data_IF_749895737739
#
_entry.id   IF_749895737739
#
_cell.length_a   1.000
_cell.length_b   1.000
_cell.length_c   1.000
_cell.angle_alpha   90.00
_cell.angle_beta   90.00
_cell.angle_gamma   90.00
#
_symmetry.space_group_name_H-M   'P 1'
#
loop_
_entity.id
_entity.type
_entity.pdbx_description
1 polymer ?
#
# COMPACT_ATOMS: atom_id res chain seq x y z
N UNK A 1 73.72 18.37 33.52
CA UNK A 1 72.69 18.61 31.86
C UNK A 1 71.83 17.73 32.00
N UNK A 2 70.58 17.79 32.34
CA UNK A 2 69.69 16.35 32.32
C UNK A 2 68.53 16.87 30.70
N UNK A 3 68.70 16.17 30.19
CA UNK A 3 68.40 16.36 28.27
C UNK A 3 66.91 15.21 28.88
N UNK A 4 65.64 16.53 28.87
CA UNK A 4 63.84 15.60 29.17
C UNK A 4 63.66 15.11 27.76
N UNK A 5 63.54 14.26 27.61
CA UNK A 5 63.33 13.71 26.08
C UNK A 5 61.53 14.03 26.67
N UNK A 6 60.96 14.25 25.36
CA UNK A 6 59.41 14.58 24.88
C UNK A 6 58.90 13.31 24.04
N UNK A 7 58.53 13.23 24.74
CA UNK A 7 57.61 11.74 23.86
C UNK A 7 56.29 11.94 23.60
N UNK A 8 56.39 12.47 21.93
CA UNK A 8 54.85 12.86 21.42
C UNK A 8 54.41 11.64 21.18
N UNK A 9 52.97 11.36 22.09
CA UNK A 9 52.37 10.74 21.42
C UNK A 9 51.25 10.59 20.44
N UNK A 10 51.30 10.83 18.92
CA UNK A 10 50.34 10.85 17.92
C UNK A 10 49.60 9.90 17.84
N UNK A 11 48.08 10.76 18.77
CA UNK A 11 46.92 9.64 18.63
C UNK A 11 46.34 9.66 17.29
N UNK A 12 46.28 8.39 16.44
CA UNK A 12 45.59 8.73 15.09
C UNK A 12 44.29 8.30 15.60
N UNK A 13 43.31 9.17 15.08
CA UNK A 13 42.09 9.34 15.28
C UNK A 13 41.81 8.61 13.98
N UNK A 14 41.23 7.28 14.33
CA UNK A 14 40.68 6.67 12.95
C UNK A 14 39.23 7.02 13.07
N UNK A 15 38.43 8.20 11.84
CA UNK A 15 37.38 8.51 11.78
C UNK A 15 37.10 7.18 11.18
N UNK A 16 36.27 6.73 11.73
CA UNK A 16 34.70 5.68 11.37
C UNK A 16 33.73 6.12 10.27
N UNK A 17 34.20 6.54 9.24
CA UNK A 17 32.62 6.90 8.55
C UNK A 17 31.91 5.97 8.67
N UNK A 18 30.47 6.18 9.42
CA UNK A 18 29.57 5.62 9.13
C UNK A 18 29.22 6.27 8.08
N UNK A 19 29.30 4.87 7.06
CA UNK A 19 28.49 5.04 5.88
C UNK A 19 26.94 5.22 6.07
N UNK A 20 26.30 6.71 6.09
CA UNK A 20 24.98 6.32 6.13
C UNK A 20 24.26 5.93 4.97
N UNK A 21 23.52 4.99 5.18
CA UNK A 21 22.57 3.96 3.98
C UNK A 21 22.27 5.16 3.55
N UNK A 22 22.39 5.18 1.89
CA UNK A 22 21.96 6.54 1.01
C UNK A 22 19.99 5.71 1.10
N UNK A 23 19.57 6.18 0.55
CA UNK A 23 17.96 6.43 0.24
C UNK A 23 17.65 5.08 -1.11
N UNK A 24 19.02 5.26 -2.03
CA UNK A 24 18.63 4.65 -2.88
C UNK A 24 19.05 2.95 -2.36
N UNK A 25 20.27 3.43 -1.54
CA UNK A 25 20.75 1.73 -1.00
C UNK A 25 19.49 0.86 -0.16
N UNK A 26 18.46 1.89 0.39
CA UNK A 26 17.36 1.35 1.28
C UNK A 26 16.27 0.96 0.08
N UNK A 27 16.09 1.80 -0.40
CA UNK A 27 14.83 1.27 -1.88
C UNK A 27 15.36 -0.10 -2.84
N UNK A 28 16.45 -0.02 -3.21
CA UNK A 28 17.56 -1.03 -3.59
C UNK A 28 17.33 -2.44 -3.09
N UNK A 29 16.93 -2.40 -1.67
CA UNK A 29 17.18 -3.54 -0.68
C UNK A 29 15.87 -4.04 -0.66
N UNK A 30 14.98 -2.97 -0.29
CA UNK A 30 13.55 -3.60 -0.29
C UNK A 30 13.39 -3.62 -2.10
N UNK A 31 13.26 -3.56 -3.06
CA UNK A 31 13.17 -4.03 -4.03
C UNK A 31 13.63 -5.63 -3.77
N UNK A 32 15.00 -5.90 -3.40
CA UNK A 32 15.52 -6.73 -3.88
C UNK A 32 14.90 -7.82 -2.99
N UNK A 33 14.54 -7.73 -1.24
CA UNK A 33 13.51 -8.07 -0.47
C UNK A 33 12.25 -8.77 -1.02
N UNK A 34 12.01 -7.98 -1.97
CA UNK A 34 9.87 -8.09 -2.33
C UNK A 34 10.39 -9.28 -3.43
N UNK A 35 11.41 -9.71 -4.16
CA UNK A 35 12.04 -10.66 -4.81
C UNK A 35 12.87 -10.38 -6.22
N UNK A 36 12.93 -8.97 -6.24
CA UNK A 36 13.84 -8.41 -6.92
C UNK A 36 13.11 -7.68 -8.43
N UNK A 37 13.60 -6.37 -8.55
CA UNK A 37 13.35 -5.86 -9.82
C UNK A 37 12.53 -6.38 -10.89
N UNK A 38 13.37 -7.36 -11.46
CA UNK A 38 12.62 -8.35 -12.71
C UNK A 38 11.34 -9.10 -12.79
N UNK A 39 11.30 -9.49 -11.63
CA UNK A 39 9.96 -10.21 -10.67
C UNK A 39 8.77 -9.56 -10.81
N UNK A 40 9.62 -8.20 -10.31
CA UNK A 40 8.37 -7.05 -9.58
C UNK A 40 7.75 -6.98 -11.33
N UNK A 41 8.59 -6.38 -12.16
CA UNK A 41 7.88 -6.18 -13.73
C UNK A 41 7.34 -6.95 -14.82
N UNK A 42 7.74 -8.41 -14.39
CA UNK A 42 7.34 -9.68 -14.97
C UNK A 42 5.73 -10.19 -14.82
N UNK A 43 4.92 -9.30 -13.77
CA UNK A 43 4.03 -9.44 -13.15
C UNK A 43 2.68 -8.66 -14.22
N UNK A 44 2.32 -9.36 -14.74
CA UNK A 44 1.11 -8.86 -15.80
C UNK A 44 -0.28 -8.48 -14.96
N UNK A 45 -0.82 -9.44 -14.75
CA UNK A 45 -1.93 -9.39 -13.80
C UNK A 45 -1.57 -10.08 -12.46
N UNK A 46 -2.53 -9.76 -11.58
CA UNK A 46 -2.63 -10.03 -9.88
C UNK A 46 -4.18 -10.25 -9.46
N UNK A 47 -4.40 -11.12 -8.65
CA UNK A 47 -5.69 -11.23 -8.00
C UNK A 47 -5.12 -11.44 -6.36
N UNK A 48 -5.86 -10.68 -5.73
CA UNK A 48 -5.65 -10.88 -4.04
C UNK A 48 -6.95 -11.01 -3.92
N UNK A 49 -7.62 -11.95 -2.69
CA UNK A 49 -8.78 -12.41 -2.37
C UNK A 49 -8.72 -12.81 -1.13
N UNK A 50 -9.40 -12.34 -0.01
CA UNK A 50 -9.53 -12.71 1.10
C UNK A 50 -10.51 -11.94 1.90
N UNK A 51 -10.28 -11.55 3.55
CA UNK A 51 -11.36 -11.07 4.43
C UNK A 51 -10.68 -9.33 4.66
N UNK A 52 -11.52 -8.71 4.54
CA UNK A 52 -11.86 -7.10 5.24
C UNK A 52 -12.66 -7.46 6.25
N UNK A 53 -12.01 -6.53 7.33
CA UNK A 53 -13.21 -6.27 8.37
C UNK A 53 -12.58 -4.37 8.90
N UNK A 54 -14.14 -3.91 9.17
CA UNK A 54 -14.03 -2.46 9.52
C UNK A 54 -14.43 -2.18 11.12
N UNK A 55 -13.93 -3.28 11.19
CA UNK A 55 -14.41 -3.06 13.01
C UNK A 55 -15.62 -4.51 13.27
N UNK A 56 -16.46 -4.27 14.72
CA UNK A 56 -17.73 -5.30 14.63
C UNK A 56 -18.61 -5.43 13.98
N UNK A 57 -18.88 -6.43 13.60
CA UNK A 57 -19.83 -6.97 12.48
C UNK A 57 -19.79 -6.08 11.14
N UNK A 58 -18.75 -5.75 10.80
CA UNK A 58 -18.87 -4.81 9.07
C UNK A 58 -17.74 -5.40 8.73
N UNK A 59 -17.36 -7.23 8.46
CA UNK A 59 -16.27 -7.99 7.91
C UNK A 59 -17.05 -8.68 6.33
N UNK A 60 -16.31 -9.07 6.01
CA UNK A 60 -16.82 -9.69 4.30
C UNK A 60 -15.55 -9.63 3.58
N UNK A 61 -15.70 -10.81 2.55
CA UNK A 61 -15.54 -11.08 1.67
C UNK A 61 -14.42 -9.75 0.55
N UNK A 62 -13.37 -10.03 0.05
CA UNK A 62 -12.62 -8.67 -0.52
C UNK A 62 -12.32 -9.57 -2.30
N UNK A 63 -12.23 -9.08 -3.18
CA UNK A 63 -11.27 -9.38 -4.44
C UNK A 63 -10.74 -7.93 -5.06
N UNK A 64 -9.67 -7.89 -5.31
CA UNK A 64 -8.73 -6.80 -5.82
C UNK A 64 -8.15 -7.62 -6.77
N UNK A 65 -8.27 -7.02 -8.05
CA UNK A 65 -7.93 -7.51 -9.77
C UNK A 65 -6.90 -6.11 -10.04
N UNK A 66 -6.17 -6.62 -10.40
CA UNK A 66 -5.11 -5.78 -11.43
C UNK A 66 -4.79 -5.89 -12.56
N UNK A 67 -4.52 -5.05 -13.52
CA UNK A 67 -3.86 -5.96 -14.96
C UNK A 67 -2.82 -4.28 -15.57
N UNK A 68 -1.36 -4.73 -15.65
CA UNK A 68 -0.94 -3.26 -16.74
C UNK A 68 -1.48 -2.85 -17.94
N UNK A 69 -1.28 -1.93 -17.81
CA UNK A 69 -0.39 -0.66 -16.87
C UNK A 69 -1.06 -0.36 -15.76
N UNK A 70 -2.38 0.18 -15.37
CA UNK A 70 -2.74 0.51 -14.22
C UNK A 70 -4.14 0.28 -14.32
N UNK A 71 -4.65 -0.74 -14.58
CA UNK A 71 -6.04 -1.44 -14.47
C UNK A 71 -6.46 -2.35 -13.01
N UNK A 72 -7.44 -1.70 -12.53
CA UNK A 72 -7.87 -2.11 -11.40
C UNK A 72 -9.20 -2.51 -11.22
N UNK A 73 -9.76 -3.42 -10.70
CA UNK A 73 -10.88 -4.18 -10.07
C UNK A 73 -11.13 -4.36 -8.82
N UNK A 74 -12.04 -4.14 -8.14
CA UNK A 74 -12.10 -4.16 -6.09
C UNK A 74 -13.64 -4.52 -6.49
N UNK A 75 -14.05 -5.22 -5.62
CA UNK A 75 -15.38 -5.59 -4.80
C UNK A 75 -14.60 -6.16 -3.36
N UNK A 76 -15.82 -5.18 -2.58
CA UNK A 76 -15.76 -5.56 -1.18
C UNK A 76 -17.16 -5.84 -1.08
N UNK A 77 -17.41 -7.08 -0.17
CA UNK A 77 -18.94 -7.63 0.22
C UNK A 77 -19.18 -7.27 1.46
N UNK A 78 -19.76 -6.52 2.17
CA UNK A 78 -20.33 -6.49 3.79
C UNK A 78 -21.93 -6.44 3.57
N UNK A 79 -22.26 -7.43 4.82
CA UNK A 79 -23.51 -7.81 4.97
C UNK A 79 -23.95 -7.92 3.39
N UNK A 80 -23.85 -8.73 2.51
CA UNK A 80 -24.47 -8.86 1.62
C UNK A 80 -24.58 -8.46 0.56
N UNK A 81 -23.57 -6.95 0.39
CA UNK A 81 -23.83 -5.72 -0.26
C UNK A 81 -22.55 -5.60 -0.58
N UNK A 82 -22.18 -5.41 -2.47
CA UNK A 82 -20.76 -5.85 -2.80
C UNK A 82 -20.69 -3.89 -3.24
N UNK A 83 -19.68 -3.27 -2.58
CA UNK A 83 -19.10 -2.23 -2.96
C UNK A 83 -18.11 -2.62 -4.45
N UNK A 84 -18.05 -1.49 -4.95
CA UNK A 84 -17.19 -2.08 -6.64
C UNK A 84 -16.85 -0.52 -7.10
N UNK A 85 -15.05 -0.89 -7.13
CA UNK A 85 -14.61 0.46 -7.22
C UNK A 85 -13.58 -0.32 -9.00
N UNK A 86 -13.96 0.58 -10.00
CA UNK A 86 -12.75 -0.19 -11.52
C UNK A 86 -12.11 0.97 -11.99
N UNK A 87 -11.41 0.75 -12.23
CA UNK A 87 -10.31 1.74 -12.91
C UNK A 87 -9.64 1.12 -14.69
N UNK A 88 -9.77 1.84 -15.63
CA UNK A 88 -9.56 1.18 -16.59
C UNK A 88 -8.01 1.51 -17.08
N UNK A 89 -6.86 1.68 -16.24
CA UNK A 89 -5.89 2.10 -16.69
C UNK A 89 -5.76 3.51 -17.51
N UNK A 90 -6.40 4.21 -17.89
CA UNK A 90 -6.62 5.32 -18.97
C UNK A 90 -7.28 6.69 -18.22
N UNK A 91 -8.43 7.11 -18.12
CA UNK A 91 -9.01 8.05 -17.72
C UNK A 91 -10.24 8.06 -17.29
N UNK A 92 -10.96 7.02 -17.54
CA UNK A 92 -11.81 6.45 -16.73
C UNK A 92 -12.09 5.34 -16.01
N UNK A 93 -13.11 6.05 -14.12
CA UNK A 93 -12.99 5.16 -13.43
C UNK A 93 -14.29 5.47 -12.91
N UNK A 94 -15.16 4.07 -12.36
CA UNK A 94 -16.48 3.84 -11.92
C UNK A 94 -16.50 3.29 -10.42
N UNK A 95 -17.37 3.90 -9.61
CA UNK A 95 -18.45 3.15 -8.19
C UNK A 95 -19.33 2.97 -8.39
N UNK A 96 -19.56 1.54 -7.86
CA UNK A 96 -21.29 1.62 -7.24
C UNK A 96 -20.59 1.27 -5.51
N UNK A 97 -21.68 1.91 -4.73
CA UNK A 97 -21.15 1.93 -3.59
C UNK A 97 -23.02 1.83 -2.85
N UNK A 98 -23.35 0.13 -2.30
CA UNK A 98 -24.76 0.03 -2.14
C UNK A 98 -25.10 0.54 -1.14
N UNK A 99 -24.27 1.06 -0.11
CA UNK A 99 -24.71 1.45 1.15
C UNK A 99 -25.19 3.21 1.00
N UNK A 100 -25.40 4.12 -0.03
CA UNK A 100 -26.03 5.28 -0.47
C UNK A 100 -27.48 4.79 -0.47
N UNK A 101 -28.36 6.01 -0.46
CA UNK A 101 -29.94 5.99 -0.55
C UNK A 101 -30.47 5.42 -1.65
N UNK A 102 -29.65 6.11 -2.31
CA UNK A 102 -30.10 5.59 -4.10
C UNK A 102 -28.73 5.25 -4.76
N UNK A 103 -28.72 3.29 -4.59
CA UNK A 103 -27.13 2.96 -5.47
C UNK A 103 -27.00 2.74 -7.05
N UNK A 104 -26.21 3.86 -7.44
CA UNK A 104 -26.12 3.36 -8.94
C UNK A 104 -24.22 3.42 -9.33
N UNK A 105 -24.17 2.94 -10.33
CA UNK A 105 -22.84 3.09 -10.80
C UNK A 105 -22.25 4.60 -11.80
N UNK A 106 -21.53 5.13 -10.69
CA UNK A 106 -21.38 6.51 -10.91
C UNK A 106 -20.07 6.53 -11.49
N UNK A 107 -19.39 7.62 -12.19
CA UNK A 107 -18.09 8.03 -12.43
C UNK A 107 -17.29 8.26 -10.96
N UNK A 108 -15.75 8.15 -10.71
CA UNK A 108 -15.04 8.35 -9.81
C UNK A 108 -14.79 10.08 -9.85
N UNK A 109 -15.19 10.58 -8.76
CA UNK A 109 -14.47 11.70 -8.69
C UNK A 109 -13.01 12.04 -9.06
N UNK A 110 -12.47 13.29 -9.16
CA UNK A 110 -11.49 13.69 -9.29
C UNK A 110 -10.49 13.03 -8.25
N UNK A 111 -10.76 13.35 -7.19
CA UNK A 111 -10.46 13.10 -5.49
C UNK A 111 -10.28 11.48 -5.70
N UNK A 112 -11.07 10.45 -6.03
CA UNK A 112 -10.76 8.75 -6.43
C UNK A 112 -9.92 8.50 -7.48
N UNK A 113 -9.77 9.35 -8.36
CA UNK A 113 -8.68 9.17 -9.62
C UNK A 113 -7.53 9.43 -9.35
N UNK A 114 -7.28 10.22 -8.15
CA UNK A 114 -5.59 10.70 -7.46
C UNK A 114 -5.12 9.08 -7.04
N UNK A 115 -6.32 8.81 -6.14
CA UNK A 115 -6.05 7.52 -5.17
C UNK A 115 -5.78 6.16 -6.02
N UNK A 116 -6.73 5.97 -6.70
CA UNK A 116 -7.25 4.82 -7.67
C UNK A 116 -5.47 4.41 -8.47
N UNK A 117 -4.83 5.62 -8.50
CA UNK A 117 -3.80 4.72 -9.26
C UNK A 117 -2.58 4.79 -8.71
N UNK A 118 -2.91 5.15 -7.26
CA UNK A 118 -1.61 4.41 -6.28
C UNK A 118 -2.03 2.86 -5.91
N UNK A 119 -3.56 2.72 -5.85
CA UNK A 119 -3.56 1.50 -5.90
C UNK A 119 -3.70 0.58 -6.61
N UNK A 120 -3.57 0.94 -7.92
CA UNK A 120 -3.80 0.22 -9.43
C UNK A 120 -2.04 -0.27 -9.40
N UNK A 121 -1.00 0.72 -9.43
CA UNK A 121 0.34 0.74 -9.31
C UNK A 121 0.74 -0.49 -8.09
N UNK A 122 0.77 -1.78 -8.75
CA UNK A 122 1.47 -3.04 -7.99
C UNK A 122 3.12 -2.96 -7.84
N UNK A 123 3.61 -1.89 -8.71
CA UNK A 123 5.25 -2.08 -8.72
C UNK A 123 5.29 -1.12 -7.37
N UNK A 124 4.31 -0.34 -6.91
CA UNK A 124 4.38 -0.07 -5.57
C UNK A 124 4.98 1.77 -6.47
N UNK A 125 5.02 2.53 -5.31
CA UNK A 125 5.63 4.25 -5.18
C UNK A 125 6.94 3.89 -5.42
N UNK A 126 7.91 3.07 -5.09
CA UNK A 126 9.53 2.96 -5.16
C UNK A 126 10.27 2.58 -6.65
N UNK A 127 9.62 1.67 -6.74
CA UNK A 127 10.28 1.19 -8.60
C UNK A 127 10.08 2.10 -9.69
N UNK A 128 11.03 2.44 -9.94
CA UNK A 128 11.34 3.72 -11.18
C UNK A 128 10.44 5.50 -10.46
N UNK A 129 11.03 5.33 -9.10
CA UNK A 129 10.13 6.75 -8.57
C UNK A 129 10.61 7.40 -9.11
N UNK A 130 11.74 8.46 -9.54
CA UNK A 130 11.97 9.27 -10.02
C UNK A 130 11.15 9.60 -11.49
N UNK A 131 11.41 8.50 -12.08
CA UNK A 131 10.25 8.52 -13.31
C UNK A 131 8.92 8.67 -12.96
N UNK A 132 8.11 8.26 -12.40
CA UNK A 132 7.35 8.44 -11.63
C UNK A 132 6.97 9.84 -10.69
N UNK A 133 7.86 10.88 -10.86
CA UNK A 133 8.01 12.44 -10.16
C UNK A 133 7.90 12.30 -8.80
N UNK A 134 8.47 10.71 -8.06
CA UNK A 134 8.38 10.54 -6.62
C UNK A 134 10.09 11.67 -6.15
N UNK A 135 9.42 12.34 -5.29
CA UNK A 135 10.62 12.99 -4.78
C UNK A 135 10.74 11.97 -3.29
N UNK A 136 12.30 11.20 -2.81
CA UNK A 136 12.91 10.08 -1.84
C UNK A 136 13.66 10.84 -0.91
N UNK A 137 13.38 10.66 0.54
CA UNK A 137 14.32 11.66 1.24
C UNK A 137 14.64 11.09 2.78
N UNK A 138 15.69 10.53 3.27
CA UNK A 138 15.71 9.66 4.14
C UNK A 138 15.60 10.86 5.77
N UNK A 139 14.60 10.36 6.53
CA UNK A 139 14.49 11.20 7.88
C UNK A 139 15.61 10.54 8.71
N UNK A 140 15.34 9.77 9.31
CA UNK A 140 15.87 8.94 10.09
C UNK A 140 15.37 7.01 10.48
N UNK A 141 16.19 6.56 11.92
CA UNK A 141 16.20 5.19 11.92
C UNK A 141 15.34 5.25 13.51
N UNK A 142 13.67 4.47 13.54
CA UNK A 142 13.56 4.66 14.30
C UNK A 142 12.89 3.22 14.88
N UNK A 143 12.20 2.85 16.08
CA UNK A 143 11.29 1.91 16.54
C UNK A 143 9.98 1.54 15.85
N UNK A 144 9.50 0.68 15.50
CA UNK A 144 8.04 0.51 14.92
C UNK A 144 8.53 -1.21 15.07
N UNK A 145 6.44 -1.00 16.19
CA UNK A 145 7.10 -2.30 16.73
C UNK A 145 7.94 -3.11 17.21
N UNK A 146 8.78 -2.62 17.98
CA UNK A 146 10.12 -3.18 18.57
C UNK A 146 11.51 -3.49 17.28
N UNK A 147 11.10 -3.37 15.90
CA UNK A 147 12.07 -3.12 14.95
C UNK A 147 12.79 -1.83 14.66
N UNK A 148 14.22 -2.10 14.67
CA UNK A 148 14.47 -0.85 13.50
C UNK A 148 14.24 -0.66 12.49
N UNK A 149 13.85 0.39 12.20
CA UNK A 149 13.44 0.75 10.82
C UNK A 149 13.42 2.08 10.41
N UNK A 150 14.14 1.72 8.77
CA UNK A 150 14.33 2.89 7.81
C UNK A 150 13.60 3.67 7.72
N UNK A 151 13.57 5.05 8.13
CA UNK A 151 11.69 6.42 7.95
C UNK A 151 12.39 7.08 6.85
N UNK A 152 11.87 6.47 5.50
CA UNK A 152 11.75 7.67 3.96
C UNK A 152 10.82 8.54 4.35
N UNK A 153 10.61 9.58 3.85
CA UNK A 153 9.25 10.22 3.22
C UNK A 153 9.73 10.50 2.26
N UNK A 154 8.32 10.02 1.47
CA UNK A 154 7.86 10.49 0.04
C UNK A 154 7.09 11.83 0.04
N UNK A 155 7.17 12.49 -1.09
CA UNK A 155 6.82 13.73 -1.99
C UNK A 155 6.26 12.96 -3.10
N UNK A 156 5.08 12.76 -2.76
CA UNK A 156 4.49 12.54 -4.95
C UNK A 156 4.71 13.94 -5.69
N UNK A 157 4.47 13.11 -7.17
CA UNK A 157 4.36 14.43 -8.00
C UNK A 157 3.46 15.58 -7.43
N UNK A 158 1.88 15.22 -6.77
CA UNK A 158 1.15 16.70 -6.51
C UNK A 158 1.85 17.12 -5.28
N UNK A 159 2.54 16.44 -4.73
CA UNK A 159 3.10 17.32 -3.72
C UNK A 159 2.53 17.02 -2.20
N UNK A 160 1.82 15.51 -2.19
CA UNK A 160 1.40 15.02 -1.34
C UNK A 160 2.40 14.25 -0.62
N UNK A 161 2.31 14.00 1.02
CA UNK A 161 3.68 13.86 1.68
C UNK A 161 3.46 12.15 2.50
N UNK A 162 4.00 11.35 2.81
CA UNK A 162 3.82 9.85 3.07
C UNK A 162 5.00 9.72 3.47
N UNK A 163 5.24 9.01 4.79
CA UNK A 163 6.25 8.23 5.12
C UNK A 163 6.18 6.62 5.69
N UNK A 164 7.31 6.38 5.00
CA UNK A 164 7.32 4.66 4.97
C UNK A 164 8.88 4.12 6.03
N UNK A 165 8.45 3.12 6.63
CA UNK A 165 9.02 2.52 7.23
C UNK A 165 9.56 1.11 6.90
N UNK A 166 11.11 1.18 6.74
CA UNK A 166 11.92 -0.44 5.72
C UNK A 166 12.27 -0.95 7.40
N UNK A 167 11.98 -2.04 7.41
CA UNK A 167 12.99 -2.70 8.85
C UNK A 167 14.03 -3.08 8.04
N UNK A 168 15.30 -2.62 9.35
CA UNK A 168 16.92 -2.27 8.90
C UNK A 168 17.07 -3.78 8.85
N UNK A 169 16.80 -4.95 9.22
CA UNK A 169 16.97 -5.82 9.23
C UNK A 169 16.75 -7.12 8.45
N UNK A 170 15.48 -7.26 7.31
CA UNK A 170 14.82 -7.69 6.70
C UNK A 170 14.64 -6.96 5.19
N UNK A 171 14.40 -5.43 5.44
CA UNK A 171 14.48 -4.29 4.05
C UNK A 171 12.89 -4.47 3.77
N UNK A 172 11.88 -5.55 4.35
CA UNK A 172 10.19 -5.30 3.72
C UNK A 172 9.79 -4.03 4.81
N UNK A 173 8.76 -3.69 4.36
CA UNK A 173 8.21 -2.34 4.52
C UNK A 173 6.92 -2.90 6.44
N UNK A 174 7.43 -2.43 7.00
CA UNK A 174 6.99 -1.94 8.38
C UNK A 174 5.31 -1.36 8.59
N UNK A 175 5.71 -0.07 8.33
CA UNK A 175 4.60 0.69 8.13
C UNK A 175 4.58 1.44 6.86
N UNK A 176 3.44 2.27 6.55
CA UNK A 176 3.05 3.59 6.15
C UNK A 176 2.15 4.29 6.49
N UNK A 177 2.59 5.62 6.87
CA UNK A 177 1.31 6.70 7.27
C UNK A 177 1.54 7.97 6.55
N UNK A 178 0.31 8.63 6.45
CA UNK A 178 0.23 10.13 5.57
C UNK A 178 -0.81 10.73 6.58
N UNK A 179 -1.22 11.71 5.48
CA UNK A 179 -2.63 12.66 5.70
C UNK A 179 -3.17 12.30 4.29
N UNK A 180 -4.76 12.08 4.88
CA UNK A 180 -5.71 12.02 4.03
C UNK A 180 -6.91 13.30 4.06
N UNK A 181 -7.61 14.24 3.03
CA UNK A 181 -8.48 15.37 2.95
C UNK A 181 -9.91 14.50 2.86
N UNK A 182 -10.66 14.58 4.58
CA UNK A 182 -11.67 14.30 4.10
C UNK A 182 -12.62 15.26 4.66
N UNK A 183 -13.56 15.39 3.76
CA UNK A 183 -14.25 16.48 3.77
C UNK A 183 -13.33 18.50 4.69
N UNK A 184 -12.32 18.23 3.47
CA UNK A 184 -11.60 19.27 3.73
C UNK A 184 -10.52 19.59 4.95
N UNK A 185 -10.71 18.59 5.48
CA UNK A 185 -9.81 18.24 7.19
C UNK A 185 -8.76 17.27 6.59
N UNK A 186 -7.57 17.54 7.01
CA UNK A 186 -6.39 16.89 7.25
C UNK A 186 -6.79 15.87 8.31
N UNK A 187 -6.70 14.42 7.84
CA UNK A 187 -7.29 13.18 8.65
C UNK A 187 -5.88 12.31 8.56
N UNK A 188 -4.95 12.40 9.63
CA UNK A 188 -3.50 11.39 9.67
C UNK A 188 -4.45 9.49 9.60
N UNK A 189 -3.28 8.74 8.90
CA UNK A 189 -4.01 7.47 8.93
C UNK A 189 -2.67 6.79 8.90
N UNK A 190 -2.36 5.21 8.79
CA UNK A 190 -1.52 4.66 8.95
C UNK A 190 -1.24 3.17 8.79
N UNK A 191 -0.80 2.58 8.32
CA UNK A 191 -1.29 1.22 7.75
C UNK A 191 0.21 0.45 8.44
N UNK A 192 0.33 -0.99 8.88
CA UNK A 192 1.00 -1.92 8.92
C UNK A 192 1.05 -3.01 8.51
N UNK A 193 2.48 -3.73 8.14
CA UNK A 193 2.51 -4.57 6.89
C UNK A 193 2.74 -5.75 8.28
N UNK A 194 1.97 -7.22 7.84
CA UNK A 194 2.55 -8.06 8.63
C UNK A 194 3.03 -9.26 7.52
N UNK A 195 3.27 -10.59 8.11
CA UNK A 195 2.62 -12.32 7.73
C UNK A 195 3.27 -12.02 6.39
N UNK A 196 4.50 -11.29 6.08
CA UNK A 196 5.46 -11.61 4.61
C UNK A 196 5.01 -13.39 4.17
N UNK A 197 4.86 -13.66 3.06
CA UNK A 197 5.05 -14.72 2.43
C UNK A 197 5.13 -14.65 1.08
N UNK A 198 5.60 -15.59 0.76
CA UNK A 198 6.32 -16.08 -1.13
C UNK A 198 5.22 -16.46 -1.78
N UNK A 199 4.51 -15.76 -2.96
CA UNK A 199 4.11 -16.19 -4.05
C UNK A 199 4.99 -16.10 -5.14
N UNK A 200 5.30 -16.46 -5.89
CA UNK A 200 5.80 -17.10 -7.08
C UNK A 200 7.74 -15.99 -7.17
N UNK A 201 7.97 -16.08 -5.82
CA UNK A 201 9.22 -15.62 -5.82
C UNK A 201 9.30 -14.13 -5.23
N UNK A 202 8.00 -13.68 -5.10
CA UNK A 202 7.53 -12.34 -4.47
C UNK A 202 6.75 -12.03 -3.44
N UNK A 203 7.62 -11.15 -2.67
CA UNK A 203 7.02 -11.58 -0.84
C UNK A 203 5.86 -9.97 -0.80
N UNK A 204 4.78 -11.11 -0.28
CA UNK A 204 3.72 -9.94 -0.22
C UNK A 204 3.13 -9.91 1.32
N UNK A 205 2.41 -8.92 1.28
CA UNK A 205 2.12 -9.09 3.11
C UNK A 205 0.57 -9.54 3.00
N UNK A 206 -0.09 -10.80 4.00
CA UNK A 206 -0.68 -11.25 3.92
C UNK A 206 -1.42 -10.89 4.91
N UNK A 207 -1.28 -9.94 5.85
CA UNK A 207 -1.84 -8.78 6.98
C UNK A 207 -1.86 -7.45 7.19
N UNK A 208 -2.48 -6.82 6.48
CA UNK A 208 -2.09 -5.43 6.56
C UNK A 208 -3.47 -4.78 7.88
N UNK A 209 -2.88 -3.99 8.38
CA UNK A 209 -3.95 -3.28 9.58
C UNK A 209 -4.01 -1.87 9.67
N UNK A 210 -4.63 -1.21 9.16
CA UNK A 210 -4.83 0.37 9.14
C UNK A 210 -5.55 1.27 10.07
N UNK A 211 -5.22 2.30 10.81
CA UNK A 211 -6.43 3.07 11.12
C UNK A 211 -7.61 3.25 10.28
N UNK A 212 -8.93 3.55 10.31
CA UNK A 212 -10.03 3.96 9.59
C UNK A 212 -10.37 5.36 9.37
N UNK A 213 -9.62 5.95 8.85
CA UNK A 213 -9.37 7.56 8.74
C UNK A 213 -10.98 8.59 9.42
N UNK A 214 -10.72 8.66 10.45
CA UNK A 214 -11.83 9.65 10.87
C UNK A 214 -12.91 8.88 11.77
N UNK A 215 -12.41 7.71 12.61
CA UNK A 215 -13.02 6.30 13.61
C UNK A 215 -11.98 6.02 14.39
N UNK A 216 -12.48 5.42 15.52
CA UNK A 216 -11.44 5.04 16.26
C UNK A 216 -11.43 3.33 15.94
N UNK A 217 -11.90 2.50 14.71
CA UNK A 217 -11.74 1.61 14.59
C UNK A 217 -10.15 1.08 13.53
N UNK A 218 -10.07 -0.17 13.32
CA UNK A 218 -9.14 -0.70 12.60
C UNK A 218 -9.63 -1.45 11.69
N UNK A 219 -9.13 -0.65 10.59
CA UNK A 219 -9.36 -1.86 9.63
C UNK A 219 -8.17 -3.22 9.08
N UNK A 220 -9.00 -4.14 8.99
CA UNK A 220 -7.78 -5.11 8.74
C UNK A 220 -8.22 -6.06 7.53
N UNK A 221 -7.38 -6.21 6.89
CA UNK A 221 -6.98 -7.09 5.40
C UNK A 221 -5.93 -8.04 5.62
N UNK A 222 -6.78 -9.12 5.45
CA UNK A 222 -6.35 -10.68 5.80
C UNK A 222 -6.44 -11.14 4.03
N UNK A 223 -5.07 -11.51 3.48
CA UNK A 223 -5.33 -11.99 1.86
C UNK A 223 -5.40 -13.10 2.24
N UNK A 224 -6.30 -13.98 1.64
CA UNK A 224 -6.26 -15.87 1.81
C UNK A 224 -5.38 -16.28 0.36
N UNK A 225 -6.12 -15.67 -0.16
CA UNK A 225 -4.96 -16.24 -1.72
C UNK A 225 -4.72 -14.53 -2.09
N UNK A 226 -3.39 -15.13 -2.98
CA UNK A 226 -2.39 -13.88 -4.07
C UNK A 226 -2.26 -14.92 -5.26
N UNK A 227 -2.23 -14.77 -6.44
CA UNK A 227 -2.26 -15.13 -7.61
C UNK A 227 -1.47 -14.06 -8.97
N UNK A 228 -0.67 -14.33 -9.60
CA UNK A 228 -0.14 -13.48 -10.36
C UNK A 228 -0.09 -14.40 -12.08
N UNK A 229 -0.12 -13.37 -12.94
CA UNK A 229 0.12 -14.10 -14.25
C UNK A 229 -1.13 -14.68 -14.36
N UNK A 230 -2.32 -14.64 -13.70
CA UNK A 230 -3.91 -15.32 -14.06
C UNK A 230 -4.30 -14.33 -15.44
N UNK A 231 -4.87 -15.23 -16.11
CA UNK A 231 -5.52 -14.79 -17.12
C UNK A 231 -7.17 -13.73 -16.54
N UNK A 232 -6.69 -12.59 -16.75
CA UNK A 232 -8.00 -11.77 -16.76
C UNK A 232 -8.74 -11.18 -17.72
N UNK A 233 -9.87 -10.89 -18.22
CA UNK A 233 -10.69 -10.37 -19.28
C UNK A 233 -10.54 -8.75 -18.90
N UNK A 234 -10.03 -8.24 -20.12
CA UNK A 234 -10.05 -6.97 -19.94
C UNK A 234 -11.30 -5.90 -20.10
N UNK A 235 -12.53 -6.85 -20.29
CA UNK A 235 -14.08 -6.59 -20.11
C UNK A 235 -14.44 -6.13 -18.33
N UNK A 236 -13.48 -7.01 -17.36
CA UNK A 236 -13.55 -6.99 -16.04
C UNK A 236 -12.72 -5.00 -15.60
N UNK A 237 -12.61 -4.35 -16.42
CA UNK A 237 -11.89 -3.26 -16.39
C UNK A 237 -12.86 -2.29 -16.53
N UNK A 238 -14.18 -2.39 -17.28
CA UNK A 238 -15.11 -1.59 -17.72
C UNK A 238 -15.93 -1.26 -17.09
N UNK A 239 -16.80 -0.21 -17.52
CA UNK A 239 -17.85 0.49 -16.51
C UNK A 239 -18.41 -1.61 -15.85
N UNK A 240 -18.69 -1.26 -14.34
CA UNK A 240 -19.64 -2.29 -13.95
C UNK A 240 -20.90 -2.51 -14.09
N UNK A 241 -21.49 -3.61 -14.33
CA UNK A 241 -22.57 -3.76 -14.22
C UNK A 241 -23.38 -4.12 -12.38
N UNK A 242 -24.37 -2.70 -11.80
CA UNK A 242 -24.75 -3.32 -10.61
C UNK A 242 -25.17 -4.61 -10.18
N UNK A 243 -24.84 -5.12 -9.10
CA UNK A 243 -25.19 -6.47 -8.93
C UNK A 243 -26.60 -6.42 -8.63
N UNK A 244 -27.13 -7.68 -9.21
CA UNK A 244 -28.51 -7.58 -8.79
C UNK A 244 -29.11 -7.64 -6.99
N UNK A 245 -30.12 -6.46 -7.10
CA UNK A 245 -30.05 -6.53 -5.76
C UNK A 245 -30.76 -7.90 -4.57
N UNK A 246 -30.07 -8.28 -3.63
CA UNK A 246 -29.64 -9.20 -2.60
C UNK A 246 -31.59 -9.58 -2.42
N UNK A 247 -31.45 -10.54 -2.80
CA UNK A 247 -33.02 -11.26 -2.39
C UNK A 247 -33.39 -10.96 -1.22
N UNK A 248 -34.29 -10.75 -0.71
CA UNK A 248 -34.44 -10.56 0.72
C UNK A 248 -34.56 -12.22 1.31
N UNK A 249 -34.19 -12.21 2.05
CA UNK A 249 -34.78 -13.29 2.96
C UNK A 249 -36.23 -13.64 3.08
N UNK A 250 -36.61 -15.10 2.84
CA UNK A 250 -37.75 -15.55 3.06
C UNK A 250 -38.72 -15.37 3.98
N UNK A 251 -38.13 -14.94 4.82
CA UNK A 251 -38.83 -14.44 6.36
C UNK A 251 -38.95 -12.83 6.61
N UNK A 252 -38.71 -12.18 5.93
CA UNK A 252 -38.46 -10.41 6.38
C UNK A 252 -39.79 -10.40 6.73
N UNK A 253 -40.22 -10.06 7.77
CA UNK A 253 -41.59 -9.17 7.97
C UNK A 253 -41.96 -8.37 6.96
N UNK A 254 -42.98 -8.11 6.06
CA UNK A 254 -43.45 -7.19 5.34
C UNK A 254 -43.79 -5.77 6.07
N UNK A 255 -43.33 -4.83 5.60
CA UNK A 255 -43.44 -3.41 6.56
C UNK A 255 -44.95 -3.32 6.57
#
# INVERSE_FOLDING_TARGET
MSRKLLLFASFLLVSTSLSAQSVDDIISSYIAARGGLDKIKSVKTERVSGMISFGPDADGPFIVERMRPLKLHMEITINGQTLIRVYDGKAAGWVYNPFTPNPAVVPMSQYDLTNIFDEADFDGPFVDYKDKGNKIEFVDKQQILGKSAYKLKLTNKTGDVSFFYFDATNSLLLKWEGTRKINEKDVPWESFFHDFREVNGLKYPFLIESDAPGTDQTQRITAEKIEVNIPLEDSRFGKPNPPAPATPPPDAPKP
#
